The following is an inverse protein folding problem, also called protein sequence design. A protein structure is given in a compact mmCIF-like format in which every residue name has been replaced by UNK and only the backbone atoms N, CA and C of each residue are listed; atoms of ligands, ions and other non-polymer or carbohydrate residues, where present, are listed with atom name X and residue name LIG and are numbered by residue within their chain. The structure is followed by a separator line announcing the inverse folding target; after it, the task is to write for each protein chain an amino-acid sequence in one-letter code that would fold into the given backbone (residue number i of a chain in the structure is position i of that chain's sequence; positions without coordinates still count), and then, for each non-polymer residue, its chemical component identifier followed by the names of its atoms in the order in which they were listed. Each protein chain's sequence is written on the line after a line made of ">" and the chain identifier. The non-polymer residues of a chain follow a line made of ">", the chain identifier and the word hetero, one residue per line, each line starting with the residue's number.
data_IF_117453410941
#
_entry.id   IF_117453410941
#
_cell.length_a   1.000
_cell.length_b   1.000
_cell.length_c   1.000
_cell.angle_alpha   90.00
_cell.angle_beta   90.00
_cell.angle_gamma   90.00
#
_symmetry.space_group_name_H-M   'P 1'
#
loop_
_entity.id
_entity.type
_entity.pdbx_description
1 polymer ?
#
# COMPACT_ATOMS: atom_id res chain seq x y z
N UNK A 1 9.84 -1.17 2.98
CA UNK A 1 9.83 0.06 2.95
C UNK A 1 9.60 1.17 3.48
N UNK A 2 8.25 0.57 4.00
CA UNK A 2 7.57 1.56 4.77
C UNK A 2 7.94 1.95 6.66
N UNK A 3 7.24 0.42 7.35
CA UNK A 3 7.77 0.40 8.85
C UNK A 3 8.88 0.34 9.04
N UNK A 4 9.92 -0.70 8.63
CA UNK A 4 11.32 -0.63 9.34
C UNK A 4 11.65 0.72 9.03
N UNK A 5 11.80 1.02 7.83
CA UNK A 5 12.30 2.35 7.67
C UNK A 5 12.02 3.65 8.06
N UNK A 6 10.91 3.70 8.35
CA UNK A 6 9.95 4.40 9.49
C UNK A 6 10.59 4.27 10.92
N UNK A 7 11.10 2.99 11.62
CA UNK A 7 11.74 3.19 13.06
C UNK A 7 13.22 3.60 12.66
N UNK A 8 13.55 3.19 11.45
CA UNK A 8 15.31 3.55 11.50
C UNK A 8 15.23 5.19 11.69
N UNK A 9 14.26 5.76 10.35
CA UNK A 9 14.45 7.00 10.43
C UNK A 9 13.75 7.98 11.48
N UNK A 10 13.16 7.08 12.60
CA UNK A 10 12.12 7.57 13.75
C UNK A 10 13.89 7.46 15.46
N UNK A 11 14.43 6.40 14.66
CA UNK A 11 15.71 6.37 15.67
C UNK A 11 15.40 5.45 16.46
N UNK A 12 14.79 4.20 16.15
CA UNK A 12 14.19 3.31 16.44
C UNK A 12 14.94 1.80 16.43
N UNK A 13 16.04 2.07 15.38
CA UNK A 13 16.29 1.10 15.21
C UNK A 13 18.11 1.84 14.59
N UNK A 14 18.81 1.32 15.18
CA UNK A 14 20.30 2.13 14.96
C UNK A 14 20.72 1.18 13.69
N UNK A 15 22.15 1.79 13.41
CA UNK A 15 22.71 1.63 12.04
C UNK A 15 23.10 -0.04 12.04
N UNK A 16 23.61 -0.67 12.56
CA UNK A 16 23.96 -2.11 12.53
C UNK A 16 22.57 -2.45 12.66
N UNK A 17 21.53 -2.64 13.28
CA UNK A 17 20.19 -3.05 12.74
C UNK A 17 19.07 -3.17 11.90
N UNK A 18 19.77 -1.73 11.36
CA UNK A 18 19.08 -1.55 9.95
C UNK A 18 19.45 -2.30 9.01
N UNK A 19 21.57 -2.20 9.09
CA UNK A 19 22.20 -3.05 8.11
C UNK A 19 21.88 -4.45 8.01
N UNK A 20 21.24 -5.22 8.69
CA UNK A 20 21.00 -6.40 9.23
C UNK A 20 20.01 -6.45 8.86
N UNK A 21 19.05 -5.92 9.18
CA UNK A 21 17.06 -5.75 8.52
C UNK A 21 17.42 -6.20 7.11
N UNK A 22 18.22 -4.88 6.88
CA UNK A 22 18.35 -4.58 4.85
C UNK A 22 18.89 -5.90 4.47
N UNK A 23 19.61 -6.85 4.83
CA UNK A 23 20.40 -7.86 4.58
C UNK A 23 19.22 -8.79 4.43
N UNK A 24 19.30 -9.38 5.20
CA UNK A 24 18.36 -10.55 5.63
C UNK A 24 16.66 -9.88 4.84
N UNK A 25 16.16 -8.71 4.68
CA UNK A 25 14.89 -8.36 3.50
C UNK A 25 15.39 -8.71 2.12
N UNK A 26 16.84 -8.29 1.91
CA UNK A 26 17.08 -8.33 0.16
C UNK A 26 17.37 -10.11 0.25
N UNK A 27 17.66 -10.88 1.00
CA UNK A 27 18.09 -12.24 0.85
C UNK A 27 16.68 -12.53 0.69
N UNK A 28 15.87 -12.45 1.27
CA UNK A 28 14.84 -13.37 1.15
C UNK A 28 13.56 -13.04 0.00
N UNK A 29 13.67 -11.54 0.03
CA UNK A 29 13.24 -11.31 -1.17
C UNK A 29 13.95 -12.08 -2.81
N UNK A 30 15.31 -12.15 -3.16
CA UNK A 30 16.00 -12.88 -4.06
C UNK A 30 15.20 -14.38 -4.10
N UNK A 31 15.30 -14.90 -2.76
CA UNK A 31 14.92 -16.46 -2.95
C UNK A 31 13.59 -16.87 -3.08
N UNK A 32 12.33 -15.44 -3.08
CA UNK A 32 11.28 -15.77 -2.98
C UNK A 32 10.31 -15.14 -4.80
N UNK A 33 11.61 -14.15 -5.28
CA UNK A 33 11.03 -13.68 -6.33
C UNK A 33 10.39 -14.55 -7.31
N UNK A 34 11.05 -15.48 -7.62
CA UNK A 34 10.65 -16.73 -8.50
C UNK A 34 9.48 -17.47 -8.26
N UNK A 35 8.94 -17.06 -6.91
CA UNK A 35 8.01 -17.76 -6.23
C UNK A 35 6.45 -17.02 -6.13
N UNK A 36 6.86 -15.98 -6.38
CA UNK A 36 5.83 -15.16 -5.95
C UNK A 36 5.79 -13.88 -6.95
N UNK A 37 4.57 -13.73 -8.02
CA UNK A 37 4.54 -12.99 -9.67
C UNK A 37 3.60 -11.78 -8.81
N UNK A 38 3.97 -10.61 -8.21
CA UNK A 38 3.44 -9.71 -7.68
C UNK A 38 2.97 -9.40 -9.13
N UNK A 39 1.52 -8.52 -9.11
CA UNK A 39 0.82 -7.98 -10.73
C UNK A 39 0.57 -6.70 -10.35
N UNK A 40 0.77 -6.15 -8.95
CA UNK A 40 0.23 -4.88 -8.71
C UNK A 40 0.04 -4.89 -7.20
N UNK A 41 -0.15 -3.45 -7.15
CA UNK A 41 -0.59 -3.18 -5.33
C UNK A 41 -2.07 -2.36 -5.80
N UNK A 42 -2.88 -2.91 -4.47
CA UNK A 42 -3.98 -1.74 -4.38
C UNK A 42 -3.68 -0.86 -2.94
N UNK A 43 -4.01 0.28 -3.46
CA UNK A 43 -3.39 1.74 -2.25
C UNK A 43 -4.72 2.15 -1.69
N UNK A 44 -4.96 2.05 -0.90
CA UNK A 44 -5.97 2.12 -0.15
C UNK A 44 -5.42 3.73 0.75
N UNK A 45 -6.14 4.40 0.43
CA UNK A 45 -5.18 5.63 0.78
C UNK A 45 -6.84 6.60 1.66
N UNK A 46 -5.80 7.24 3.33
CA UNK A 46 -6.84 7.96 3.95
C UNK A 46 -5.83 9.01 4.33
N UNK A 47 -6.31 10.13 5.30
CA UNK A 47 -5.77 10.75 5.71
C UNK A 47 -4.99 10.67 7.26
N UNK A 48 -3.70 11.07 7.13
CA UNK A 48 -3.69 10.49 9.18
C UNK A 48 -4.56 10.71 10.00
N UNK A 49 -5.67 11.59 9.81
CA UNK A 49 -6.57 11.99 10.47
C UNK A 49 -8.02 10.82 10.72
N UNK A 50 -8.37 10.49 9.43
CA UNK A 50 -9.02 9.40 9.02
C UNK A 50 -8.86 7.91 9.92
N UNK A 51 -7.06 7.71 9.96
CA UNK A 51 -6.89 6.64 10.56
C UNK A 51 -6.84 6.21 11.75
N UNK A 52 -6.46 7.46 12.23
CA UNK A 52 -6.45 8.02 14.06
C UNK A 52 -7.55 7.93 14.55
N UNK A 53 -9.09 8.20 13.67
CA UNK A 53 -9.93 7.97 13.68
C UNK A 53 -10.44 6.61 14.14
N UNK A 54 -10.30 5.77 13.05
CA UNK A 54 -10.74 4.67 12.67
C UNK A 54 -9.91 3.63 13.77
N UNK A 55 -8.60 3.59 14.15
CA UNK A 55 -7.64 3.44 15.34
C UNK A 55 -8.75 3.32 16.40
N UNK A 56 -8.80 4.88 17.00
CA UNK A 56 -9.77 4.76 18.07
C UNK A 56 -10.91 3.85 18.28
N UNK A 57 -11.90 4.42 17.35
CA UNK A 57 -12.84 3.15 17.07
C UNK A 57 -12.66 1.99 17.35
N UNK A 58 -11.82 1.26 16.67
CA UNK A 58 -11.40 -0.29 17.36
C UNK A 58 -10.70 -0.71 18.39
N UNK A 59 -10.57 0.61 18.96
CA UNK A 59 -9.94 0.23 20.26
C UNK A 59 -9.05 -0.75 20.63
N UNK A 60 -8.23 -1.48 19.90
CA UNK A 60 -6.56 -2.01 20.69
C UNK A 60 -5.89 -1.48 21.55
N UNK A 61 -5.96 -2.30 23.12
CA UNK A 61 -5.21 -1.70 23.83
C UNK A 61 -3.58 -1.76 22.98
N UNK A 62 -2.96 -2.07 22.44
CA UNK A 62 -1.65 -2.15 21.76
C UNK A 62 -1.43 -0.70 20.54
N UNK A 63 -2.39 0.12 20.43
CA UNK A 63 -2.86 0.92 19.76
C UNK A 63 -2.94 2.20 20.46
N UNK A 64 -3.29 2.27 21.80
CA UNK A 64 -3.93 3.26 22.19
C UNK A 64 -2.74 4.44 22.57
N UNK A 65 -1.72 3.80 22.19
CA UNK A 65 -0.04 5.20 22.44
C UNK A 65 -0.06 5.70 21.08
N UNK A 66 -0.67 5.44 19.94
CA UNK A 66 -0.24 5.70 18.18
C UNK A 66 -0.52 7.00 18.66
N UNK A 67 0.37 8.31 17.89
CA UNK A 67 0.04 9.51 18.24
C UNK A 67 -0.58 10.25 16.36
N UNK A 68 -0.44 11.39 16.32
CA UNK A 68 -1.11 11.71 14.77
C UNK A 68 0.42 11.54 13.96
N UNK A 69 1.74 11.95 14.59
CA UNK A 69 2.72 12.36 13.93
C UNK A 69 3.76 11.27 13.58
N UNK A 70 3.08 9.83 13.89
CA UNK A 70 3.68 8.63 13.56
C UNK A 70 2.71 8.32 12.37
N UNK A 71 1.60 8.81 12.55
CA UNK A 71 0.65 8.01 11.24
C UNK A 71 0.42 9.07 10.13
N UNK A 72 1.35 10.14 10.35
CA UNK A 72 1.88 10.98 9.11
C UNK A 72 3.18 11.05 8.98
N UNK A 73 4.01 10.45 9.38
CA UNK A 73 5.20 9.62 9.19
C UNK A 73 5.20 8.65 8.17
N UNK A 74 4.40 7.58 8.77
CA UNK A 74 3.74 6.10 7.90
C UNK A 74 2.95 6.60 6.53
N UNK A 75 2.33 7.47 6.57
CA UNK A 75 1.41 8.29 5.32
C UNK A 75 2.49 8.65 4.40
N UNK A 76 3.16 9.57 4.44
CA UNK A 76 4.64 10.20 3.97
C UNK A 76 5.26 8.42 3.37
N UNK A 77 5.68 8.09 3.78
CA UNK A 77 6.51 6.93 3.59
C UNK A 77 5.71 6.31 2.39
N UNK A 78 4.30 6.15 2.58
CA UNK A 78 3.25 5.29 1.35
C UNK A 78 3.04 6.33 0.35
N UNK A 79 3.25 7.93 0.28
CA UNK A 79 3.06 8.16 -0.55
C UNK A 79 4.12 8.19 -1.44
N UNK A 80 5.36 8.39 -0.39
CA UNK A 80 6.79 8.54 -1.54
C UNK A 80 7.07 7.15 -2.00
N UNK A 81 6.70 6.12 -1.36
CA UNK A 81 6.38 4.38 -2.32
C UNK A 81 5.60 4.40 -3.44
N UNK A 82 4.50 4.74 -2.86
CA UNK A 82 3.61 4.20 -3.75
C UNK A 82 3.04 5.05 -5.22
N UNK A 83 2.53 6.25 -4.75
CA UNK A 83 2.46 7.84 -5.30
C UNK A 83 3.72 8.36 -6.08
N UNK A 84 4.29 8.76 -5.58
CA UNK A 84 5.56 9.53 -6.08
C UNK A 84 6.66 8.91 -6.71
N UNK A 85 6.70 7.41 -5.94
CA UNK A 85 7.71 6.25 -6.47
C UNK A 85 9.03 7.08 -6.44
N UNK A 86 9.68 7.94 -5.45
CA UNK A 86 10.87 8.63 -4.93
C UNK A 86 11.25 7.37 -3.71
N UNK A 87 10.66 6.52 -3.24
CA UNK A 87 11.39 5.89 -2.31
C UNK A 87 12.23 4.54 -2.94
N UNK A 88 13.57 4.28 -2.79
CA UNK A 88 14.65 3.16 -3.74
C UNK A 88 13.74 2.18 -3.10
N UNK A 89 13.51 1.38 -4.15
CA UNK A 89 12.76 -0.26 -3.83
C UNK A 89 14.50 -0.73 -4.58
N UNK A 90 14.97 -1.99 -3.95
CA UNK A 90 15.87 -3.04 -4.27
C UNK A 90 15.40 -4.09 -4.89
N UNK A 91 14.47 -4.39 -5.88
CA UNK A 91 13.70 -5.48 -6.36
C UNK A 91 13.05 -4.90 -7.68
N UNK A 92 13.16 -5.13 -8.58
CA UNK A 92 12.75 -5.17 -10.12
C UNK A 92 10.97 -5.24 -10.63
N UNK A 93 10.93 -6.59 -9.66
CA UNK A 93 9.22 -6.57 -9.71
C UNK A 93 7.94 -5.65 -8.97
N UNK A 94 9.25 -5.14 -8.26
CA UNK A 94 8.46 -4.08 -7.61
C UNK A 94 8.57 -2.48 -8.14
N UNK A 95 9.76 -1.90 -8.80
CA UNK A 95 9.74 -0.87 -9.47
C UNK A 95 8.30 -0.78 -10.49
N UNK A 96 8.28 -1.72 -11.59
CA UNK A 96 7.47 -1.82 -12.40
C UNK A 96 5.71 -2.35 -12.12
N UNK A 97 5.66 -2.34 -10.54
CA UNK A 97 4.55 -2.87 -10.25
C UNK A 97 3.58 -1.41 -10.32
N UNK A 98 2.21 -1.90 -11.32
CA UNK A 98 1.10 -0.76 -11.41
C UNK A 98 0.29 -0.82 -9.98
N UNK A 99 -0.33 0.60 -9.26
CA UNK A 99 -0.45 0.59 -8.12
C UNK A 99 -1.98 1.13 -8.78
N UNK A 100 -3.17 0.56 -7.92
CA UNK A 100 -4.57 1.51 -8.17
C UNK A 100 -4.38 2.08 -6.57
N UNK A 101 -4.65 3.11 -7.01
CA UNK A 101 -4.75 4.45 -5.57
C UNK A 101 -6.46 4.35 -5.21
N UNK A 102 -7.21 4.03 -3.73
CA UNK A 102 -8.60 4.00 -3.93
C UNK A 102 -8.45 5.12 -2.18
N UNK A 103 -9.00 6.00 -2.76
CA UNK A 103 -9.15 7.19 -1.77
C UNK A 103 -10.72 6.33 -0.62
N UNK A 104 -10.24 6.24 0.46
CA UNK A 104 -10.69 5.94 1.48
C UNK A 104 -11.34 6.47 2.41
N UNK A 105 -11.57 8.13 2.50
CA UNK A 105 -11.20 9.14 3.58
C UNK A 105 -13.25 8.90 4.38
N UNK A 106 -13.96 8.53 2.81
CA UNK A 106 -15.47 8.99 3.00
C UNK A 106 -15.38 7.43 4.07
N UNK A 107 -16.38 6.97 4.91
CA UNK A 107 -16.72 5.94 5.47
C UNK A 107 -17.65 5.01 4.31
N UNK A 108 -16.83 3.76 4.05
CA UNK A 108 -17.53 2.89 3.18
C UNK A 108 -17.96 1.46 4.05
N UNK A 109 -17.70 1.71 5.08
CA UNK A 109 -17.87 0.29 6.07
C UNK A 109 -19.81 0.15 5.91
N UNK A 110 -20.67 1.00 5.95
CA UNK A 110 -22.33 0.77 5.48
C UNK A 110 -22.41 1.46 4.44
N UNK A 111 -21.78 2.28 3.54
CA UNK A 111 -22.18 2.61 2.34
C UNK A 111 -22.04 1.78 1.33
N UNK A 112 -22.90 1.50 0.51
CA UNK A 112 -23.61 0.90 -0.64
C UNK A 112 -22.99 1.50 -1.77
N UNK A 113 -23.01 2.71 -1.91
CA UNK A 113 -22.57 3.12 -2.93
C UNK A 113 -21.56 3.55 -3.25
N UNK A 114 -20.35 3.79 -2.12
CA UNK A 114 -19.24 4.10 -2.03
C UNK A 114 -18.34 2.61 -2.61
N UNK A 115 -19.11 2.02 -1.85
CA UNK A 115 -18.64 0.19 -1.96
C UNK A 115 -18.66 0.16 -3.80
N UNK A 116 -19.58 0.36 -4.03
CA UNK A 116 -19.93 -0.31 -5.40
C UNK A 116 -19.10 0.77 -6.41
N UNK A 117 -18.92 1.98 -6.06
CA UNK A 117 -17.66 3.01 -6.91
C UNK A 117 -16.18 2.39 -6.82
N UNK A 118 -15.79 1.60 -5.29
CA UNK A 118 -14.51 1.23 -5.07
C UNK A 118 -14.29 -0.07 -5.90
N UNK A 119 -15.76 -1.10 -5.99
CA UNK A 119 -15.02 -1.77 -6.27
C UNK A 119 -15.40 -2.01 -8.45
N UNK A 120 -15.80 -1.01 -8.63
CA UNK A 120 -16.31 -0.67 -10.18
C UNK A 120 -14.66 -0.35 -10.50
N UNK A 121 -14.04 0.58 -9.55
CA UNK A 121 -12.29 1.02 -9.97
C UNK A 121 -11.92 -0.38 -10.02
N UNK A 122 -11.93 -1.16 -8.67
CA UNK A 122 -11.07 -2.66 -9.05
C UNK A 122 -11.26 -3.22 -10.19
N UNK A 123 -12.48 -3.53 -10.13
CA UNK A 123 -12.90 -4.19 -11.24
C UNK A 123 -12.02 -3.80 -12.82
N UNK A 124 -12.40 -2.10 -13.02
CA UNK A 124 -11.94 -1.57 -14.26
C UNK A 124 -10.25 -1.72 -14.16
N UNK A 125 -9.73 -1.81 -13.56
CA UNK A 125 -8.27 -1.70 -13.22
C UNK A 125 -7.76 -3.26 -13.95
N UNK A 126 -8.97 -4.35 -13.15
CA UNK A 126 -8.53 -5.77 -13.49
C UNK A 126 -8.67 -6.14 -14.89
N UNK A 127 -9.80 -5.48 -15.51
CA UNK A 127 -9.63 -5.88 -16.93
C UNK A 127 -8.85 -5.02 -17.64
N UNK A 128 -8.37 -3.77 -17.61
CA UNK A 128 -7.00 -2.83 -18.30
C UNK A 128 -6.23 -3.56 -18.01
N UNK A 129 -5.67 -4.07 -17.37
CA UNK A 129 -4.52 -5.22 -17.24
C UNK A 129 -4.52 -6.50 -18.18
N UNK A 130 -5.74 -7.15 -18.01
CA UNK A 130 -6.17 -8.26 -18.84
C UNK A 130 -7.08 -7.96 -20.29
N UNK A 131 -5.67 -7.82 -21.34
CA UNK A 131 -6.30 -7.35 -22.50
C UNK A 131 -7.09 -7.84 -23.33
N UNK A 132 -8.48 -7.79 -22.95
CA UNK A 132 -9.86 -8.39 -23.67
C UNK A 132 -10.00 -7.86 -24.62
N UNK A 133 -10.14 -7.89 -25.76
CA UNK A 133 -10.19 -7.17 -26.83
C UNK A 133 -12.05 -7.05 -26.48
N UNK A 134 -12.56 -5.55 -27.24
CA UNK A 134 -13.49 -5.01 -26.97
C UNK A 134 -14.38 -6.38 -27.87
N UNK A 135 -15.93 -6.73 -27.00
CA UNK A 135 -16.67 -7.95 -27.32
C UNK A 135 -17.14 -7.00 -28.68
N UNK A 136 -17.12 -7.50 -30.04
CA UNK A 136 -17.40 -7.07 -31.05
C UNK A 136 -19.07 -7.35 -31.13
N UNK A 137 -19.46 -6.24 -31.55
CA UNK A 137 -21.17 -6.23 -31.26
C UNK A 137 -21.12 -6.88 -33.07
N UNK A 138 -21.98 -8.11 -32.55
CA UNK A 138 -22.44 -8.70 -33.99
C UNK A 138 -23.86 -8.08 -34.55
N UNK A 139 -23.24 -7.49 -35.69
CA UNK A 139 -23.94 -7.15 -36.66
C UNK A 139 -24.23 -8.69 -37.35
N UNK A 140 -25.55 -8.51 -37.52
CA UNK A 140 -26.22 -9.85 -38.16
C UNK A 140 -27.90 -9.71 -37.51
#
# INVERSE_FOLDING_TARGET
>A
YVFAKSLFEGGHLDTLEWAIYQDWHTFLLQELAERVALHGFLYLRAAPEKCLERLRRRGRPEEKGIQLDYLQQLHAQHESWLVERTTEVHFAGLKGASVLVLDVNRDFERDAAVQDILMAKVGGAGAARRGFPPRAAGMS
#
